data_IF_529112497867
#
_entry.id   IF_529112497867
#
_cell.length_a   1.000
_cell.length_b   1.000
_cell.length_c   1.000
_cell.angle_alpha   90.00
_cell.angle_beta   90.00
_cell.angle_gamma   90.00
#
_symmetry.space_group_name_H-M   'P 1'
#
loop_
_entity.id
_entity.type
_entity.pdbx_description
1 polymer ?
#
# COMPACT_ATOMS: atom_id res chain seq x y z
N UNK A 1 -6.04 16.54 15.87
CA UNK A 1 -5.58 15.66 14.89
C UNK A 1 -5.76 15.33 13.48
N UNK A 2 -6.98 15.43 12.91
CA UNK A 2 -7.58 15.13 11.70
C UNK A 2 -7.09 16.31 10.51
N UNK A 3 -7.19 17.81 10.58
CA UNK A 3 -6.85 18.64 9.98
C UNK A 3 -5.20 18.17 10.03
N UNK A 4 -4.25 18.17 10.92
CA UNK A 4 -3.42 18.13 10.20
C UNK A 4 -2.59 16.92 9.57
N UNK A 5 -3.46 15.74 10.15
CA UNK A 5 -2.90 14.57 8.75
C UNK A 5 -3.59 14.52 7.59
N UNK A 6 -4.38 15.33 7.75
CA UNK A 6 -5.67 15.79 6.06
C UNK A 6 -4.06 16.52 4.89
N UNK A 7 -4.01 17.27 6.30
CA UNK A 7 -2.89 18.37 5.26
C UNK A 7 -1.24 17.73 5.28
N UNK A 8 -0.99 16.81 5.59
CA UNK A 8 0.61 16.00 5.34
C UNK A 8 -0.63 14.90 4.29
N UNK A 9 -0.98 14.59 4.19
CA UNK A 9 -1.20 13.80 3.03
C UNK A 9 -1.25 14.23 2.03
N UNK A 10 -1.99 15.30 1.81
CA UNK A 10 -2.17 15.80 0.55
C UNK A 10 -0.99 17.00 0.24
N UNK A 11 -0.12 16.62 0.99
CA UNK A 11 1.32 17.53 0.78
C UNK A 11 1.81 16.45 0.13
N UNK A 12 2.09 15.07 0.73
CA UNK A 12 2.21 13.67 0.34
C UNK A 12 1.96 13.68 -1.17
N UNK A 13 1.08 13.42 -1.05
CA UNK A 13 0.50 13.31 -2.35
C UNK A 13 0.98 14.06 -3.90
N UNK A 14 0.96 15.42 -3.51
CA UNK A 14 1.72 15.91 -4.41
C UNK A 14 3.04 15.84 -4.46
N UNK A 15 3.97 15.47 -3.31
CA UNK A 15 5.09 15.23 -3.41
C UNK A 15 5.85 13.91 -4.70
N UNK A 16 4.31 12.78 -4.36
CA UNK A 16 4.94 11.76 -4.80
C UNK A 16 4.28 11.97 -6.24
N UNK A 17 3.55 12.48 -6.54
CA UNK A 17 3.30 12.37 -8.05
C UNK A 17 3.67 13.34 -9.06
N UNK A 18 4.24 14.48 -8.33
CA UNK A 18 5.26 14.88 -8.77
C UNK A 18 6.73 14.70 -8.96
N UNK A 19 7.14 13.27 -8.28
CA UNK A 19 8.80 12.41 -8.48
C UNK A 19 8.36 11.45 -9.56
N UNK A 20 6.90 11.15 -9.11
CA UNK A 20 6.76 9.69 -10.20
C UNK A 20 6.91 10.34 -11.46
N UNK A 21 5.40 11.32 -11.89
CA UNK A 21 5.72 11.82 -13.07
C UNK A 21 7.11 12.29 -13.52
N UNK A 22 8.59 12.70 -12.79
CA UNK A 22 9.79 13.03 -13.29
C UNK A 22 10.17 11.83 -13.46
N UNK A 23 9.96 11.01 -12.80
CA UNK A 23 11.14 9.33 -13.25
C UNK A 23 10.35 8.91 -14.10
N UNK A 24 8.59 9.11 -14.39
CA UNK A 24 8.17 8.66 -15.94
C UNK A 24 8.76 8.91 -17.12
N UNK A 25 8.44 10.70 -17.13
CA UNK A 25 8.69 11.22 -18.26
C UNK A 25 8.20 11.48 -19.83
N UNK A 26 7.41 10.66 -19.25
CA UNK A 26 6.16 10.61 -20.83
C UNK A 26 4.72 10.96 -19.76
N UNK A 27 4.15 9.99 -19.27
CA UNK A 27 2.97 10.74 -19.13
C UNK A 27 3.11 11.64 -17.24
N UNK A 28 1.44 11.79 -17.12
CA UNK A 28 1.56 12.84 -16.30
C UNK A 28 -0.23 12.48 -15.59
N UNK A 29 -0.79 12.18 -14.29
CA UNK A 29 -1.46 12.18 -13.48
C UNK A 29 -2.68 12.63 -14.05
N UNK A 30 -3.43 12.35 -14.02
CA UNK A 30 -5.13 12.74 -14.11
C UNK A 30 -5.37 12.83 -12.70
N UNK A 31 -6.19 14.20 -12.26
CA UNK A 31 -6.81 14.02 -11.25
C UNK A 31 -8.35 13.93 -11.06
N UNK A 32 -8.93 13.20 -10.17
CA UNK A 32 -10.22 13.15 -10.38
C UNK A 32 -10.75 13.70 -8.52
N UNK A 33 -11.38 14.71 -8.21
CA UNK A 33 -11.86 15.21 -7.39
C UNK A 33 -13.84 14.46 -6.41
N UNK A 34 -13.55 13.89 -5.89
CA UNK A 34 -15.12 13.63 -6.00
C UNK A 34 -15.38 13.90 -4.43
N UNK A 35 -17.00 13.62 -4.10
CA UNK A 35 -17.74 14.12 -2.83
C UNK A 35 -18.46 13.04 -2.76
N UNK A 36 -18.93 12.53 -1.60
CA UNK A 36 -19.80 11.10 -1.26
C UNK A 36 -20.98 12.25 -0.55
N UNK A 37 -21.81 11.14 -0.81
CA UNK A 37 -23.44 11.86 -0.14
C UNK A 37 -23.29 11.58 0.98
N UNK A 38 -23.10 10.63 2.08
CA UNK A 38 -22.83 10.90 3.24
C UNK A 38 -21.75 11.73 4.44
N UNK A 39 -20.95 12.06 3.42
CA UNK A 39 -20.50 13.51 3.86
C UNK A 39 -18.60 12.77 3.81
N UNK A 40 -17.90 13.67 3.16
CA UNK A 40 -16.60 13.85 2.72
C UNK A 40 -16.34 13.72 1.43
N UNK A 41 -15.34 13.27 1.23
CA UNK A 41 -14.98 12.96 -0.36
C UNK A 41 -13.39 12.54 -0.56
N UNK A 42 -12.71 12.98 -2.04
CA UNK A 42 -11.10 12.71 -2.49
C UNK A 42 -10.35 13.06 -3.09
N UNK A 43 -9.30 12.65 -3.50
CA UNK A 43 -8.79 13.22 -4.58
C UNK A 43 -7.90 11.73 -4.79
N UNK A 44 -8.49 11.65 -6.34
CA UNK A 44 -7.69 10.30 -6.75
C UNK A 44 -6.81 11.35 -8.21
N UNK A 45 -5.27 10.94 -7.87
CA UNK A 45 -4.76 10.92 -9.28
C UNK A 45 -4.36 9.11 -9.87
N UNK A 46 -4.15 9.33 -11.02
CA UNK A 46 -4.15 7.96 -12.12
C UNK A 46 -3.54 8.46 -13.00
N UNK A 47 -2.24 7.95 -12.78
CA UNK A 47 -0.93 8.03 -14.28
C UNK A 47 -1.20 6.52 -14.92
N UNK A 48 -1.47 6.51 -16.45
CA UNK A 48 -2.32 5.73 -17.63
C UNK A 48 -0.66 5.67 -18.83
N UNK A 49 -0.24 4.29 -18.99
CA UNK A 49 0.04 4.24 -20.40
C UNK A 49 1.41 4.71 -20.46
N UNK A 50 2.25 5.01 -19.21
CA UNK A 50 3.58 5.97 -18.94
C UNK A 50 4.69 4.91 -19.88
N UNK A 51 6.27 5.72 -19.58
CA UNK A 51 7.29 4.76 -20.43
C UNK A 51 7.43 3.98 -18.99
N UNK A 52 7.30 4.32 -17.90
CA UNK A 52 7.63 3.19 -16.45
C UNK A 52 6.37 2.96 -15.98
N UNK A 53 6.03 3.47 -15.98
CA UNK A 53 4.45 2.85 -14.95
C UNK A 53 3.52 2.84 -16.37
N UNK A 54 3.05 1.59 -16.22
CA UNK A 54 1.68 0.66 -17.47
C UNK A 54 0.58 1.39 -16.52
N UNK A 55 0.47 1.47 -15.56
CA UNK A 55 -0.67 2.35 -14.24
C UNK A 55 -0.06 2.35 -13.02
N UNK A 56 -0.28 3.15 -12.26
CA UNK A 56 -0.64 3.65 -10.90
C UNK A 56 -1.46 4.72 -10.86
N UNK A 57 -1.74 4.66 -9.14
CA UNK A 57 -2.57 5.84 -8.68
C UNK A 57 -1.97 5.96 -6.98
N UNK A 58 -2.73 7.30 -6.95
CA UNK A 58 -2.14 7.68 -5.48
C UNK A 58 -3.80 8.55 -4.98
N UNK A 59 -4.45 8.22 -4.09
CA UNK A 59 -5.69 8.48 -3.54
C UNK A 59 -5.58 9.25 -2.38
N UNK A 60 -6.17 10.04 -2.23
CA UNK A 60 -6.44 10.44 -0.77
C UNK A 60 -8.28 10.23 -0.66
N UNK A 61 -8.15 10.21 0.36
CA UNK A 61 -9.90 9.98 0.97
C UNK A 61 -9.84 10.55 1.83
N UNK A 62 -10.85 11.61 2.53
CA UNK A 62 -11.26 11.92 4.07
C UNK A 62 -12.68 11.92 3.88
N UNK A 63 -13.28 11.24 4.49
CA UNK A 63 -14.68 10.41 4.88
C UNK A 63 -15.36 9.91 6.18
N UNK A 64 -16.59 10.63 6.65
CA UNK A 64 -17.06 10.93 7.78
C UNK A 64 -18.79 10.76 7.68
N UNK A 65 -19.44 10.19 8.77
CA UNK A 65 -20.26 9.93 8.84
C UNK A 65 -21.30 9.15 10.15
N UNK A 66 -22.18 8.57 9.61
CA UNK A 66 -22.97 7.31 11.00
C UNK A 66 -21.93 6.24 10.92
N UNK A 67 -21.43 5.87 12.09
CA UNK A 67 -20.98 4.47 11.51
C UNK A 67 -21.56 3.11 11.37
N UNK A 68 -20.79 2.71 10.21
CA UNK A 68 -21.12 1.30 9.58
C UNK A 68 -21.53 0.42 10.16
N UNK A 69 -22.11 -0.85 10.23
CA UNK A 69 -22.70 -1.56 11.14
C UNK A 69 -21.85 -2.77 11.63
N UNK A 70 -21.08 -3.03 10.11
CA UNK A 70 -19.45 -3.24 10.70
C UNK A 70 -18.86 -3.00 11.87
N UNK A 71 -18.35 -1.82 11.50
CA UNK A 71 -18.08 -0.81 12.84
C UNK A 71 -18.37 -1.03 14.41
N UNK A 72 -19.64 -0.82 13.85
CA UNK A 72 -20.38 -0.69 15.06
C UNK A 72 -20.45 -2.37 15.87
N UNK A 73 -20.41 -3.28 15.25
CA UNK A 73 -20.12 -4.66 15.48
C UNK A 73 -18.78 -4.90 15.90
N UNK A 74 -17.79 -4.32 15.61
CA UNK A 74 -16.55 -4.39 15.89
C UNK A 74 -16.15 -3.86 16.96
N UNK A 75 -16.39 -2.46 17.46
CA UNK A 75 -16.40 -1.32 18.33
C UNK A 75 -17.47 -1.96 19.43
N UNK A 76 -18.48 -2.88 19.33
CA UNK A 76 -19.36 -3.32 20.50
C UNK A 76 -20.09 -2.04 20.74
N UNK A 77 -20.53 -0.93 19.94
CA UNK A 77 -21.44 0.55 20.14
C UNK A 77 -22.58 0.04 19.37
N UNK A 78 -23.67 0.89 19.54
CA UNK A 78 -25.24 0.84 19.29
C UNK A 78 -25.31 2.11 18.31
N UNK A 79 -24.65 3.13 18.34
CA UNK A 79 -24.29 4.36 17.21
C UNK A 79 -23.23 4.92 17.38
N UNK A 80 -23.44 5.78 17.07
CA UNK A 80 -22.02 6.82 17.05
C UNK A 80 -21.39 7.20 15.66
N UNK A 81 -20.57 7.98 15.35
CA UNK A 81 -20.02 8.78 14.31
C UNK A 81 -18.24 8.55 13.69
N UNK A 82 -17.89 8.46 12.89
CA UNK A 82 -16.64 8.33 12.55
C UNK A 82 -16.24 9.39 11.45
N UNK A 83 -14.94 9.13 11.60
CA UNK A 83 -14.23 9.90 10.68
C UNK A 83 -12.90 9.24 10.49
N UNK A 84 -12.22 9.41 8.72
CA UNK A 84 -11.51 8.29 8.50
C UNK A 84 -10.70 9.30 7.33
N UNK A 85 -9.67 9.17 7.21
CA UNK A 85 -8.76 10.05 6.32
C UNK A 85 -7.31 9.11 6.19
N UNK A 86 -6.84 9.12 4.82
CA UNK A 86 -5.98 8.40 4.58
C UNK A 86 -5.62 8.50 3.03
N UNK A 87 -3.88 8.07 2.44
CA UNK A 87 -3.15 8.64 1.18
C UNK A 87 -2.86 6.53 1.00
N UNK A 88 -3.44 6.19 0.16
CA UNK A 88 -3.27 4.85 -0.92
C UNK A 88 -2.71 4.89 -1.83
N UNK A 89 -1.74 4.27 -2.42
CA UNK A 89 -1.27 4.08 -3.75
C UNK A 89 -0.80 2.94 -4.25
N UNK A 90 -0.72 2.62 -5.45
CA UNK A 90 0.10 1.55 -5.82
C UNK A 90 0.39 1.81 -7.46
N UNK A 91 1.82 1.32 -7.90
CA UNK A 91 2.21 1.75 -9.25
C UNK A 91 2.80 -0.09 -9.87
N UNK A 92 2.32 -0.19 -10.56
CA UNK A 92 2.54 -1.15 -11.53
C UNK A 92 3.30 -0.53 -12.93
N UNK A 93 4.46 -1.21 -13.04
CA UNK A 93 5.54 -0.80 -13.83
C UNK A 93 5.30 -1.54 -15.43
N UNK A 94 5.84 -0.82 -16.08
CA UNK A 94 5.82 -1.57 -17.56
C UNK A 94 6.69 -2.43 -17.53
N UNK A 95 7.96 -2.16 -16.96
CA UNK A 95 9.31 -3.02 -16.78
C UNK A 95 9.46 -4.53 -16.00
N UNK A 96 9.45 -5.84 -16.28
CA UNK A 96 8.82 -6.66 -14.81
C UNK A 96 10.21 -6.52 -14.17
N UNK A 97 11.14 -5.98 -14.33
CA UNK A 97 12.54 -6.24 -13.29
C UNK A 97 12.25 -5.10 -12.49
N UNK A 98 11.05 -3.64 -12.87
CA UNK A 98 10.81 -3.33 -11.53
C UNK A 98 9.58 -3.86 -11.02
N UNK A 99 9.83 -3.71 -9.11
CA UNK A 99 8.84 -4.19 -8.35
C UNK A 99 7.22 -3.24 -8.89
N UNK A 100 6.58 -3.86 -8.84
CA UNK A 100 4.76 -3.34 -8.01
C UNK A 100 5.70 -2.70 -6.53
N UNK A 101 4.56 -1.32 -6.05
CA UNK A 101 5.18 -1.36 -4.60
C UNK A 101 3.68 -0.61 -4.78
N UNK A 102 3.17 -1.12 -3.16
CA UNK A 102 1.77 -0.56 -2.70
C UNK A 102 2.35 0.25 -1.18
N UNK A 103 1.54 1.30 -0.71
CA UNK A 103 1.75 1.86 0.40
C UNK A 103 -0.30 2.59 1.01
N UNK A 104 -0.25 2.84 2.19
CA UNK A 104 -1.01 3.06 2.61
C UNK A 104 -0.75 3.91 3.79
N UNK A 105 -1.20 5.18 4.31
CA UNK A 105 -0.85 5.90 5.91
C UNK A 105 -2.46 6.65 5.92
N UNK A 106 -3.26 6.15 6.96
CA UNK A 106 -4.69 6.42 7.25
C UNK A 106 -4.33 6.93 8.65
N UNK A 107 -5.13 7.86 8.92
CA UNK A 107 -6.04 8.12 10.58
C UNK A 107 -7.27 8.13 10.47
N UNK A 108 -8.27 7.51 12.01
CA UNK A 108 -9.35 7.12 11.95
C UNK A 108 -9.60 7.47 13.78
N UNK A 109 -10.99 8.49 13.36
CA UNK A 109 -11.81 9.13 14.64
C UNK A 109 -13.29 8.41 15.23
N UNK A 110 -13.41 7.90 16.37
CA UNK A 110 -14.97 7.39 16.18
C UNK A 110 -15.27 7.96 17.52
N UNK A 111 -16.36 9.00 17.23
CA UNK A 111 -17.19 10.03 18.37
C UNK A 111 -18.24 9.21 19.08
N UNK A 112 -18.65 9.40 20.18
CA UNK A 112 -19.76 9.10 20.89
C UNK A 112 -21.17 10.12 20.52
N UNK A 113 -22.23 10.40 21.13
CA UNK A 113 -23.68 10.96 20.33
C UNK A 113 -23.28 12.27 20.99
N UNK A 114 -21.95 12.71 21.46
CA UNK A 114 -22.33 14.30 22.24
C UNK A 114 -21.06 14.60 21.32
N UNK A 115 -20.33 13.55 20.62
CA UNK A 115 -19.15 14.16 19.80
C UNK A 115 -17.65 14.42 20.55
N UNK A 116 -17.72 13.46 21.52
CA UNK A 116 -16.32 13.09 22.29
C UNK A 116 -15.47 11.87 21.28
N UNK A 117 -13.99 11.88 21.60
CA UNK A 117 -13.40 11.22 20.96
C UNK A 117 -13.36 9.97 21.72
N UNK A 118 -14.03 8.57 21.47
CA UNK A 118 -14.57 7.57 22.10
C UNK A 118 -12.41 6.82 21.60
N UNK A 119 -12.32 6.82 20.54
CA UNK A 119 -11.02 6.21 20.36
C UNK A 119 -10.34 6.78 18.54
N UNK A 120 -9.19 6.84 18.68
CA UNK A 120 -8.61 7.67 17.86
C UNK A 120 -7.39 6.75 17.42
N UNK A 121 -6.54 6.71 16.21
CA UNK A 121 -5.35 5.73 15.95
C UNK A 121 -4.76 5.76 14.62
N UNK A 122 -3.95 6.03 14.12
CA UNK A 122 -2.91 5.90 12.79
C UNK A 122 -2.71 3.95 12.50
N UNK A 123 -2.89 3.54 11.40
CA UNK A 123 -2.50 2.69 10.48
C UNK A 123 -2.07 2.78 9.44
N UNK A 124 -1.16 1.78 8.28
CA UNK A 124 -0.49 2.10 7.53
C UNK A 124 0.35 1.02 6.75
N UNK A 125 1.66 1.22 5.92
CA UNK A 125 2.77 0.75 5.51
C UNK A 125 2.80 0.68 4.46
N UNK A 126 3.80 -0.23 3.80
CA UNK A 126 4.41 -0.04 2.16
C UNK A 126 4.84 -1.46 2.54
N UNK A 127 4.96 -2.01 1.34
CA UNK A 127 5.44 -3.63 0.93
C UNK A 127 5.43 -3.58 -0.70
N UNK A 128 6.85 -4.29 -0.90
CA UNK A 128 7.38 -4.44 -2.53
C UNK A 128 6.88 -5.82 -2.70
N UNK A 129 6.70 -5.67 -4.08
CA UNK A 129 6.38 -7.38 -4.74
C UNK A 129 6.95 -7.03 -6.62
N UNK A 130 8.42 -8.15 -5.80
CA UNK A 130 9.20 -7.99 -7.48
C UNK A 130 8.19 -9.33 -8.20
N UNK A 131 8.83 -9.18 -9.31
CA UNK A 131 8.23 -10.44 -10.45
C UNK A 131 9.71 -11.48 -10.77
N UNK A 132 10.59 -10.28 -10.68
CA UNK A 132 12.27 -10.91 -10.34
C UNK A 132 13.21 -10.16 -9.57
N UNK A 133 13.53 -11.17 -8.70
CA UNK A 133 14.30 -11.03 -7.19
C UNK A 133 15.57 -10.12 -7.70
N UNK A 134 15.78 -9.19 -6.75
CA UNK A 134 17.06 -8.70 -7.12
C UNK A 134 17.57 -8.50 -5.68
N UNK A 135 18.20 -8.92 -4.80
CA UNK A 135 18.52 -8.84 -3.15
C UNK A 135 18.71 -7.81 -3.00
N UNK A 136 19.62 -7.28 -3.49
CA UNK A 136 20.45 -5.60 -2.97
C UNK A 136 18.75 -4.69 -3.06
N UNK A 137 18.02 -4.92 -4.25
CA UNK A 137 17.09 -3.96 -3.86
C UNK A 137 15.52 -4.31 -2.60
N UNK A 138 15.67 -5.71 -2.46
CA UNK A 138 15.27 -5.81 -1.39
C UNK A 138 16.05 -4.95 -0.18
N UNK A 139 17.08 -5.49 0.01
CA UNK A 139 17.90 -4.53 0.86
C UNK A 139 17.70 -3.43 1.30
N UNK A 140 17.73 -2.71 0.08
CA UNK A 140 17.63 -1.44 0.42
C UNK A 140 16.28 -1.19 0.55
N UNK A 141 15.36 -1.68 0.34
CA UNK A 141 13.86 -1.03 0.40
C UNK A 141 13.92 -1.59 1.89
N UNK A 142 14.04 -2.58 2.80
CA UNK A 142 14.03 -2.84 4.19
C UNK A 142 15.00 -1.88 4.80
N UNK A 143 16.05 -1.77 4.53
CA UNK A 143 17.33 -1.04 4.93
C UNK A 143 16.50 0.22 5.45
N UNK A 144 15.52 1.31 4.20
CA UNK A 144 14.96 2.56 4.51
C UNK A 144 14.14 2.31 5.15
N UNK A 145 12.81 1.13 5.05
CA UNK A 145 11.92 1.24 5.54
C UNK A 145 12.31 0.89 7.97
N UNK A 146 13.58 0.19 7.53
CA UNK A 146 14.12 0.47 9.13
C UNK A 146 14.53 1.74 9.72
N UNK A 147 15.45 2.09 8.85
CA UNK A 147 15.78 3.31 9.28
C UNK A 147 14.76 4.42 10.00
N UNK A 148 13.75 4.46 9.31
CA UNK A 148 12.54 5.25 9.24
C UNK A 148 11.93 4.70 10.84
N UNK A 149 11.63 3.48 11.27
CA UNK A 149 11.20 2.82 12.39
C UNK A 149 11.89 3.04 13.50
N UNK A 150 13.23 3.17 13.66
CA UNK A 150 14.23 3.32 14.12
C UNK A 150 14.36 4.49 15.19
N UNK A 151 13.92 5.59 13.99
CA UNK A 151 14.34 6.93 14.50
C UNK A 151 13.20 7.04 15.76
N UNK A 152 12.37 6.43 16.29
CA UNK A 152 11.01 6.10 16.92
C UNK A 152 10.99 4.91 17.90
N UNK A 153 11.59 3.88 17.66
CA UNK A 153 11.77 2.83 18.40
C UNK A 153 12.47 1.79 17.39
N UNK A 154 13.27 1.10 18.14
CA UNK A 154 14.11 -0.08 17.64
C UNK A 154 13.13 -1.77 17.11
N UNK A 155 12.02 -1.75 18.06
CA UNK A 155 11.25 -2.61 17.40
C UNK A 155 10.65 -2.55 16.76
N UNK A 156 10.29 -1.15 16.47
CA UNK A 156 8.78 -1.11 15.56
C UNK A 156 9.25 -1.81 14.29
N UNK A 157 10.74 -2.13 13.16
CA UNK A 157 10.66 -2.75 12.28
C UNK A 157 10.63 -4.05 12.45
N UNK A 158 11.21 -4.76 13.03
CA UNK A 158 10.50 -6.30 13.04
C UNK A 158 9.18 -6.30 13.29
N UNK A 159 8.91 -5.86 14.53
CA UNK A 159 7.10 -5.81 14.92
C UNK A 159 6.44 -6.29 13.04
N UNK A 160 6.60 -4.58 12.81
CA UNK A 160 5.78 -4.22 11.76
C UNK A 160 6.14 -5.12 10.19
N UNK A 161 7.23 -5.62 10.07
CA UNK A 161 7.90 -6.33 9.35
C UNK A 161 7.03 -7.70 9.07
N UNK A 162 7.17 -8.37 10.72
CA UNK A 162 6.45 -9.44 10.76
C UNK A 162 4.71 -9.57 10.93
N UNK A 163 3.96 -8.41 10.88
CA UNK A 163 3.13 -7.72 10.72
C UNK A 163 2.59 -8.15 9.44
N UNK A 164 3.56 -7.47 8.83
CA UNK A 164 3.23 -7.25 6.64
C UNK A 164 3.58 -8.70 6.60
N UNK A 165 4.29 -9.43 6.57
CA UNK A 165 4.66 -10.72 5.88
C UNK A 165 3.04 -11.61 6.48
N UNK A 166 2.86 -11.55 7.61
CA UNK A 166 1.54 -12.21 7.85
C UNK A 166 0.37 -11.54 7.30
N UNK A 167 0.29 -10.38 7.13
CA UNK A 167 -1.24 -9.78 6.50
C UNK A 167 -0.77 -9.51 4.81
N UNK A 168 -0.08 -9.65 3.93
CA UNK A 168 0.03 -10.26 2.62
C UNK A 168 0.56 -11.58 2.36
N UNK A 169 -0.42 -12.41 3.27
CA UNK A 169 -0.08 -13.72 3.07
C UNK A 169 -1.21 -14.27 1.93
N UNK A 170 -1.13 -14.39 0.63
CA UNK A 170 -2.15 -15.10 -0.06
C UNK A 170 -2.69 -16.93 0.54
N UNK A 171 -3.16 -16.94 1.32
CA UNK A 171 -3.94 -18.29 1.83
C UNK A 171 -3.66 -19.50 0.97
N UNK A 172 -4.90 -19.25 0.22
CA UNK A 172 -5.05 -19.88 -1.22
C UNK A 172 -3.77 -20.98 -1.72
N UNK A 173 -3.17 -20.11 -2.14
CA UNK A 173 -1.95 -20.14 -2.55
C UNK A 173 -0.34 -20.76 -1.99
N UNK A 174 -0.68 -20.28 -0.86
CA UNK A 174 0.39 -20.88 0.15
C UNK A 174 1.35 -19.85 -0.20
N UNK A 175 1.65 -18.50 0.00
CA UNK A 175 3.01 -17.94 -0.83
C UNK A 175 2.58 -16.54 -0.09
N UNK A 176 3.53 -15.68 -0.13
CA UNK A 176 3.45 -14.34 0.28
C UNK A 176 3.31 -13.33 -1.63
N UNK A 177 2.51 -12.35 -0.86
CA UNK A 177 1.98 -11.60 -2.39
C UNK A 177 3.69 -10.78 -2.93
N UNK A 178 4.64 -10.38 -1.87
CA UNK A 178 5.54 -9.96 -2.01
C UNK A 178 6.95 -9.82 -1.13
N UNK A 179 7.53 -9.81 -1.02
CA UNK A 179 8.47 -9.47 -0.25
C UNK A 179 9.00 -8.39 1.53
N UNK A 180 7.42 -8.54 1.23
CA UNK A 180 7.45 -7.43 2.70
C UNK A 180 7.40 -6.08 2.77
N UNK A 181 7.89 -5.55 3.58
CA UNK A 181 7.77 -4.51 3.93
C UNK A 181 7.91 -4.19 5.50
N UNK A 182 6.58 -2.99 5.65
CA UNK A 182 6.48 -2.42 7.14
C UNK A 182 4.46 -3.10 6.70
N UNK A 183 3.72 -3.19 8.12
CA UNK A 183 2.79 -3.41 8.13
C UNK A 183 2.14 -3.14 9.70
N UNK A 184 1.26 -1.99 9.74
CA UNK A 184 0.96 -1.72 11.28
C UNK A 184 -0.57 -1.05 11.36
N UNK A 185 -1.35 -1.42 12.58
CA UNK A 185 -2.92 -1.23 12.52
C UNK A 185 -3.11 -0.35 14.01
N UNK A 186 -3.62 0.24 13.94
CA UNK A 186 -4.23 0.49 15.88
C UNK A 186 -3.31 1.30 16.52
N UNK A 187 -2.56 2.07 16.25
CA UNK A 187 -1.61 2.69 16.89
C UNK A 187 -1.99 3.76 17.23
N UNK A 188 -2.83 3.29 18.65
CA UNK A 188 -3.09 4.54 19.13
C UNK A 188 -2.30 5.29 20.26
N UNK A 189 -2.68 6.27 21.13
CA UNK A 189 -2.00 6.01 22.10
C UNK A 189 -2.12 5.40 23.51
N UNK A 190 -0.87 5.21 23.56
CA UNK A 190 -0.24 4.44 25.08
C UNK A 190 0.27 4.95 26.30
N UNK A 191 0.62 4.90 27.45
CA UNK A 191 1.61 5.27 28.33
C UNK A 191 2.86 5.69 27.92
N UNK A 192 3.33 4.71 26.44
CA UNK A 192 4.91 5.29 26.67
C UNK A 192 4.80 6.31 24.96
N UNK A 193 3.55 6.45 24.30
CA UNK A 193 3.37 7.34 23.16
C UNK A 193 2.14 7.59 22.96
N UNK A 194 2.07 8.82 23.31
CA UNK A 194 1.29 10.10 23.00
C UNK A 194 0.91 9.54 21.37
N UNK A 195 -0.39 10.32 20.82
CA UNK A 195 -1.20 10.41 19.70
C UNK A 195 -0.32 11.42 18.57
N UNK A 196 0.64 12.43 19.35
CA UNK A 196 1.73 13.14 18.04
C UNK A 196 2.72 12.11 18.01
N UNK A 197 3.17 11.37 18.77
CA UNK A 197 4.00 10.39 18.66
C UNK A 197 3.67 9.38 17.53
N UNK A 198 2.34 8.82 17.29
CA UNK A 198 2.12 7.94 16.43
C UNK A 198 2.10 8.86 15.23
N UNK A 199 1.40 10.19 15.15
CA UNK A 199 1.36 11.24 14.07
C UNK A 199 3.30 11.15 13.60
N UNK A 200 3.93 11.33 14.20
CA UNK A 200 5.12 11.30 14.11
C UNK A 200 5.80 10.33 13.14
N UNK A 201 5.49 9.23 14.43
CA UNK A 201 5.98 7.99 13.18
C UNK A 201 5.52 7.45 11.74
N UNK A 202 4.53 7.63 11.98
CA UNK A 202 3.31 7.61 10.44
C UNK A 202 3.60 8.69 9.57
N UNK A 203 4.01 9.89 9.83
CA UNK A 203 4.31 11.10 9.16
C UNK A 203 5.90 10.20 8.41
N UNK A 204 6.88 9.74 9.19
CA UNK A 204 7.67 9.51 8.77
C UNK A 204 8.14 8.41 8.16
N UNK A 205 7.35 7.43 8.32
CA UNK A 205 7.16 6.15 7.44
C UNK A 205 6.63 7.22 5.90
N UNK A 206 6.26 7.92 5.74
CA UNK A 206 5.02 8.02 4.80
C UNK A 206 6.01 9.22 4.04
N UNK A 207 7.35 9.95 4.57
CA UNK A 207 8.30 10.48 3.92
C UNK A 207 9.24 9.45 3.61
N UNK A 208 9.33 8.58 4.28
CA UNK A 208 10.60 7.70 3.39
C UNK A 208 10.21 6.67 2.06
N UNK A 209 9.00 6.82 1.71
CA UNK A 209 8.42 6.14 0.60
C UNK A 209 9.21 6.87 -0.62
N UNK A 210 9.51 7.55 -1.24
CA UNK A 210 10.33 7.81 -2.20
C UNK A 210 12.09 7.55 -2.12
N UNK A 211 12.30 7.24 -1.35
CA UNK A 211 13.91 7.01 -0.99
C UNK A 211 14.00 5.59 -1.08
N UNK A 212 12.63 4.61 -0.24
CA UNK A 212 12.52 3.36 -0.40
C UNK A 212 12.64 3.21 -2.02
N UNK A 213 11.83 3.73 -2.92
CA UNK A 213 11.02 3.21 -3.99
C UNK A 213 11.67 3.68 -5.26
N UNK A 214 11.79 5.08 -5.47
CA UNK A 214 12.36 5.45 -6.29
C UNK A 214 13.98 5.16 -7.25
N UNK A 215 15.03 4.85 -6.07
CA UNK A 215 16.58 4.79 -6.75
C UNK A 215 16.19 2.99 -7.35
N UNK A 216 15.10 1.99 -6.79
CA UNK A 216 14.91 1.17 -7.19
C UNK A 216 14.14 0.78 -8.72
N UNK A 217 13.50 1.85 -8.80
CA UNK A 217 13.00 2.02 -10.45
C UNK A 217 13.85 2.63 -11.07
N UNK A 218 14.36 3.57 -10.78
CA UNK A 218 15.93 3.84 -11.61
C UNK A 218 16.82 2.97 -12.02
N UNK A 219 17.43 2.21 -11.11
CA UNK A 219 17.86 0.73 -11.20
C UNK A 219 17.53 -0.02 -12.48
N UNK A 220 16.27 -0.25 -12.62
CA UNK A 220 16.21 -1.40 -13.31
C UNK A 220 15.43 -1.22 -14.12
N UNK A 221 14.72 0.47 -15.14
CA UNK A 221 13.54 0.74 -15.40
C UNK A 221 14.34 0.42 -17.16
N UNK A 222 15.60 0.55 -17.34
CA UNK A 222 16.54 0.54 -18.74
C UNK A 222 16.66 -1.26 -18.62
N UNK A 223 16.36 -2.03 -17.79
CA UNK A 223 17.09 -3.03 -18.16
C UNK A 223 16.18 -4.06 -19.14
N UNK A 224 16.56 -4.50 -20.55
CA UNK A 224 16.09 -4.82 -21.73
C UNK A 224 15.48 -6.49 -21.07
N UNK A 225 13.79 -6.46 -21.59
CA UNK A 225 12.92 -7.63 -21.44
C UNK A 225 12.46 -8.13 -22.33
N UNK A 226 12.36 -9.68 -22.52
CA UNK A 226 11.68 -10.37 -23.36
C UNK A 226 10.36 -10.66 -23.19
N UNK A 227 9.57 -10.94 -23.95
CA UNK A 227 8.14 -11.38 -24.15
C UNK A 227 7.94 -12.59 -22.94
N UNK A 228 8.77 -13.54 -22.63
CA UNK A 228 8.95 -14.66 -21.58
C UNK A 228 9.00 -13.68 -20.15
N UNK A 229 9.68 -12.60 -19.66
CA UNK A 229 9.56 -11.61 -18.58
C UNK A 229 8.24 -10.66 -18.66
N UNK A 230 7.49 -10.80 -19.82
CA UNK A 230 6.24 -9.60 -19.55
C UNK A 230 5.25 -10.96 -19.01
N UNK A 231 5.14 -11.80 -19.85
CA UNK A 231 4.45 -13.02 -19.57
C UNK A 231 4.19 -13.37 -18.03
N UNK A 232 5.49 -13.61 -17.60
CA UNK A 232 5.90 -13.72 -16.09
C UNK A 232 5.05 -12.81 -15.33
N UNK A 233 5.13 -11.68 -15.59
CA UNK A 233 4.97 -10.53 -14.91
C UNK A 233 3.23 -10.76 -14.50
N UNK A 234 2.94 -11.17 -15.90
CA UNK A 234 1.43 -10.84 -15.79
C UNK A 234 0.86 -12.20 -15.19
N UNK A 235 1.37 -13.09 -15.16
CA UNK A 235 0.98 -14.05 -13.93
C UNK A 235 1.20 -13.51 -12.82
N UNK A 236 2.03 -12.99 -12.03
CA UNK A 236 2.50 -12.84 -10.92
C UNK A 236 1.33 -11.83 -10.81
N UNK A 237 1.13 -10.83 -11.28
CA UNK A 237 0.17 -9.78 -11.22
C UNK A 237 -1.75 -10.67 -11.19
N UNK A 238 -1.63 -11.84 -11.97
CA UNK A 238 -2.58 -12.40 -10.77
C UNK A 238 -2.63 -12.94 -10.02
N UNK A 239 -1.80 -12.94 -8.79
CA UNK A 239 -1.45 -13.38 -7.78
C UNK A 239 -1.93 -12.05 -6.67
N UNK A 240 -1.65 -11.02 -7.05
CA UNK A 240 -1.61 -9.39 -6.80
C UNK A 240 -2.77 -9.47 -7.07
N UNK A 241 -3.68 -9.55 -8.02
CA UNK A 241 -5.45 -9.32 -8.04
C UNK A 241 -6.21 -10.26 -7.14
N UNK A 242 -5.46 -11.65 -7.20
CA UNK A 242 -6.34 -12.46 -5.88
C UNK A 242 -6.30 -12.02 -4.70
N UNK A 243 -5.59 -11.67 -4.39
CA UNK A 243 -4.92 -11.01 -2.61
C UNK A 243 -6.21 -9.46 -2.55
N UNK A 244 -6.14 -9.28 -3.60
CA UNK A 244 -6.25 -7.83 -3.33
C UNK A 244 -8.11 -7.65 -3.31
N UNK A 245 -8.81 -8.76 -4.10
CA UNK A 245 -9.73 -8.90 -4.21
C UNK A 245 -10.48 -10.14 -3.47
N UNK A 246 -9.93 -10.99 -2.59
CA UNK A 246 -10.45 -12.26 -1.73
C UNK A 246 -9.76 -11.77 -0.57
N UNK A 247 -8.39 -11.11 0.00
CA UNK A 247 -7.66 -11.16 1.01
C UNK A 247 -7.93 -9.97 1.54
N UNK A 248 -7.69 -8.94 1.07
CA UNK A 248 -7.20 -7.36 1.71
C UNK A 248 -8.68 -7.49 1.88
N UNK A 249 -8.58 -6.71 3.51
CA UNK A 249 -9.22 -6.10 4.29
C UNK A 249 -9.55 -4.89 3.54
N UNK A 250 -8.89 -3.79 2.99
CA UNK A 250 -9.51 -2.66 2.48
C UNK A 250 -10.72 -2.20 1.39
N UNK A 251 -10.10 -2.97 0.66
CA UNK A 251 -10.93 -3.63 -0.70
C UNK A 251 -12.04 -3.67 0.04
N UNK A 252 -11.91 -5.23 0.52
CA UNK A 252 -13.65 -5.79 0.88
C UNK A 252 -14.26 -4.77 1.82
N UNK A 253 -13.65 -4.23 2.64
CA UNK A 253 -14.49 -2.80 3.58
C UNK A 253 -15.12 -2.06 2.44
N UNK A 254 -14.12 -1.55 1.76
CA UNK A 254 -14.60 0.04 0.97
C UNK A 254 -15.41 -1.19 -0.39
N UNK A 255 -15.48 -1.84 -0.88
CA UNK A 255 -16.74 -2.43 -1.31
C UNK A 255 -17.84 -3.06 -0.60
N UNK A 256 -17.64 -3.46 0.44
CA UNK A 256 -19.38 -3.40 1.13
C UNK A 256 -19.74 -1.82 1.72
N UNK A 257 -19.03 -1.00 1.83
CA UNK A 257 -19.75 0.15 2.21
C UNK A 257 -19.88 1.10 1.27
N UNK A 258 -20.53 0.96 0.21
CA UNK A 258 -20.61 2.07 -1.26
C UNK A 258 -19.15 2.56 -1.13
N UNK A 259 -17.99 2.03 -0.93
CA UNK A 259 -16.96 2.99 -1.31
C UNK A 259 -17.04 3.70 -2.74
N UNK A 260 -15.87 3.99 -3.19
CA UNK A 260 -15.85 4.11 -4.96
C UNK A 260 -15.06 3.23 -5.58
N UNK A 261 -16.32 2.87 -6.56
CA UNK A 261 -15.04 1.73 -7.32
C UNK A 261 -14.14 1.93 -8.01
N UNK A 262 -14.17 3.13 -8.63
CA UNK A 262 -13.00 3.48 -9.09
C UNK A 262 -11.91 4.07 -8.42
N UNK A 263 -11.95 4.19 -7.47
CA UNK A 263 -10.59 4.53 -6.66
C UNK A 263 -10.25 3.18 -5.81
N UNK A 264 -10.84 2.32 -5.59
CA UNK A 264 -10.64 0.96 -5.08
C UNK A 264 -10.05 0.29 -6.04
N UNK A 265 -10.46 -0.11 -7.40
CA UNK A 265 -9.98 -0.97 -8.59
C UNK A 265 -9.07 -0.31 -9.04
N UNK A 266 -8.86 1.02 -9.18
CA UNK A 266 -7.79 1.53 -9.38
C UNK A 266 -6.30 0.84 -9.21
N UNK A 267 -6.49 0.15 -8.17
CA UNK A 267 -5.31 -0.43 -7.50
C UNK A 267 -4.68 -1.86 -7.88
N UNK A 268 -5.81 -2.45 -9.18
CA UNK A 268 -5.14 -3.59 -9.85
C UNK A 268 -4.60 -3.08 -11.32
N UNK A 269 -3.44 -4.01 -11.56
CA UNK A 269 -2.85 -3.99 -12.68
C UNK A 269 -4.16 -3.65 -14.09
N UNK A 270 -3.15 -3.19 -15.00
CA UNK A 270 -4.50 -2.84 -16.27
C UNK A 270 -4.44 -4.86 -17.01
N UNK A 271 -3.36 -5.01 -17.12
CA UNK A 271 -3.39 -6.88 -17.61
C UNK A 271 -2.61 -7.88 -16.58
N UNK A 272 -3.28 -8.95 -16.48
CA UNK A 272 -3.09 -10.22 -15.58
C UNK A 272 -3.48 -11.47 -16.32
N UNK A 273 -2.99 -12.47 -16.56
CA UNK A 273 -2.84 -13.80 -16.63
C UNK A 273 -3.01 -14.74 -15.65
N UNK A 274 -3.69 -15.86 -15.93
CA UNK A 274 -4.11 -17.32 -15.36
C UNK A 274 -3.70 -18.51 -15.87
N UNK A 275 -2.48 -18.73 -16.07
CA UNK A 275 -2.29 -19.75 -16.89
C UNK A 275 -2.25 -21.20 -15.67
N UNK A 276 -3.37 -22.27 -16.06
CA UNK A 276 -3.65 -23.49 -15.44
C UNK A 276 -2.61 -23.67 -15.09
N UNK A 277 -2.08 -24.11 -13.73
CA UNK A 277 -1.01 -25.08 -13.27
C UNK A 277 0.54 -25.01 -13.72
N UNK A 278 0.53 -23.66 -13.75
CA UNK A 278 1.53 -22.62 -14.53
C UNK A 278 2.82 -22.92 -13.26
N UNK A 279 3.70 -23.99 -13.57
CA UNK A 279 4.98 -23.91 -12.54
C UNK A 279 6.00 -23.28 -13.78
N UNK A 280 7.16 -22.65 -12.77
CA UNK A 280 8.55 -22.08 -13.66
C UNK A 280 9.62 -22.71 -14.02
N UNK A 281 10.15 -22.86 -14.69
CA UNK A 281 11.26 -23.54 -15.39
C UNK A 281 12.53 -23.68 -13.72
N UNK A 282 12.86 -24.75 -14.00
CA UNK A 282 13.76 -25.93 -12.57
C UNK A 282 15.23 -24.73 -12.54
N UNK A 283 15.40 -23.88 -11.35
CA UNK A 283 16.13 -23.37 -11.48
C UNK A 283 16.43 -22.12 -12.36
N UNK A 284 15.03 -21.34 -12.28
CA UNK A 284 15.18 -20.13 -13.10
C UNK A 284 14.99 -19.02 -11.97
N UNK A 285 15.33 -18.00 -12.90
CA UNK A 285 14.96 -16.52 -11.51
C UNK A 285 13.29 -16.51 -11.10
N UNK A 286 12.42 -16.85 -12.19
CA UNK A 286 10.88 -17.42 -11.55
C UNK A 286 10.66 -18.60 -10.47
N UNK A 287 11.58 -19.38 -10.36
CA UNK A 287 11.38 -20.60 -9.25
C UNK A 287 12.60 -19.71 -8.19
N UNK A 288 13.34 -19.14 -8.35
CA UNK A 288 14.43 -18.56 -7.08
C UNK A 288 13.32 -17.14 -6.56
N UNK A 289 11.89 -16.54 -7.15
CA UNK A 289 11.28 -15.51 -6.15
C UNK A 289 10.12 -16.97 -5.87
N UNK A 290 9.61 -17.73 -6.23
CA UNK A 290 8.71 -18.30 -5.98
C UNK A 290 9.26 -18.91 -4.47
N UNK A 291 10.36 -19.54 -4.26
CA UNK A 291 11.36 -20.53 -3.01
C UNK A 291 11.38 -19.03 -2.13
N UNK A 292 11.32 -18.03 -2.10
CA UNK A 292 11.38 -17.09 -0.85
C UNK A 292 9.61 -16.73 -0.81
N UNK A 293 8.91 -16.19 -1.83
CA UNK A 293 7.71 -15.88 -1.55
C UNK A 293 7.26 -17.12 -0.59
N UNK A 294 7.02 -18.42 -0.88
CA UNK A 294 6.70 -19.43 -0.09
C UNK A 294 7.49 -19.50 1.48
N UNK A 295 8.73 -18.91 1.80
CA UNK A 295 8.90 -18.75 2.88
C UNK A 295 9.46 -17.56 3.21
N UNK A 296 8.86 -16.31 3.46
CA UNK A 296 9.34 -14.77 3.78
C UNK A 296 10.68 -15.02 4.63
N UNK A 297 11.97 -14.57 4.39
CA UNK A 297 13.05 -14.06 4.74
C UNK A 297 12.88 -12.62 5.21
N UNK A 298 13.74 -12.97 6.53
CA UNK A 298 14.68 -10.95 6.83
C UNK A 298 15.79 -11.18 5.59
N UNK A 299 15.79 -9.67 5.47
CA UNK A 299 16.44 -9.22 4.68
C UNK A 299 17.47 -8.73 5.12
N UNK A 300 17.45 -7.65 6.34
CA UNK A 300 18.41 -7.12 6.80
C UNK A 300 18.41 -7.59 8.81
#
# INVERSE_FOLDING_TARGET
MKNKFYAYIENLQDQITSKIEAVDGLAVFEEDIWEREEGGGGRTRVIENGDVFEKGGVNISAVHGELPEVLRNQFKVKEGRFFACGLSLVFHPTNPFVPTVHANWRYFEMYDEVGNIVTQWFGGGQDLTPYYLFDEDAIHFHTVCKSACDIHDLEFYPTFKKMCDEYFWNSHRNEARGIGGLFFDYQKETAEYSIQDRFNFVTEIGNSFLESYVPIVQKRKEIEFSKEHKDWQEIRRGRYVEFNLVHDRGTLFGLKTNGRIESILMSLPPIVQWKYNHQPEKDSEEERLLSILVKPKDWI
#
